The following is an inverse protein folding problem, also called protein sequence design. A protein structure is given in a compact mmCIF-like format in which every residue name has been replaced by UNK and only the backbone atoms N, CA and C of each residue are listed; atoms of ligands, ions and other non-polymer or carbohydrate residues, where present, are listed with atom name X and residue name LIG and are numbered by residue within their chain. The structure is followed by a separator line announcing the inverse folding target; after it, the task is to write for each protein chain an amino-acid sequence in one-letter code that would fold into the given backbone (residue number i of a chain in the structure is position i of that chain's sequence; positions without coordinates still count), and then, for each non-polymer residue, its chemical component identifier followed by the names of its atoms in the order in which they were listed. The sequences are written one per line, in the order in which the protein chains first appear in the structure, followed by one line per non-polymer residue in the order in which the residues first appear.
data_IF_883494230142
#
_entry.id   IF_883494230142
#
_cell.length_a   1.000
_cell.length_b   1.000
_cell.length_c   1.000
_cell.angle_alpha   90.00
_cell.angle_beta   90.00
_cell.angle_gamma   90.00
#
_symmetry.space_group_name_H-M   'P 1'
#
loop_
_entity.id
_entity.type
_entity.pdbx_description
1 polymer ?
#
# COMPACT_ATOMS: atom_id res chain seq x y z
N UNK A 1 -17.48 -11.28 5.69
CA UNK A 1 -16.48 -11.24 5.35
C UNK A 1 -15.83 -11.25 7.32
N UNK A 2 -15.06 -12.35 7.21
CA UNK A 2 -14.10 -12.82 8.70
C UNK A 2 -12.99 -11.98 8.54
N UNK A 3 -12.74 -10.83 9.65
CA UNK A 3 -11.79 -9.64 9.67
C UNK A 3 -10.67 -10.44 11.13
N UNK A 4 -9.29 -10.33 11.27
CA UNK A 4 -8.24 -10.83 12.38
C UNK A 4 -7.27 -10.10 12.34
N UNK A 5 -7.49 -9.74 13.50
CA UNK A 5 -6.08 -8.56 13.35
C UNK A 5 -4.92 -9.15 14.70
N UNK A 6 -4.06 -9.28 13.81
CA UNK A 6 -2.83 -10.02 14.21
C UNK A 6 -1.77 -9.12 14.10
N UNK A 7 -0.61 -9.53 15.18
CA UNK A 7 0.73 -8.86 15.19
C UNK A 7 1.74 -9.84 15.35
N UNK A 8 2.75 -9.41 14.63
CA UNK A 8 3.74 -9.91 14.54
C UNK A 8 5.50 -9.23 14.75
N UNK A 9 5.97 -9.41 15.80
CA UNK A 9 7.47 -9.16 15.63
C UNK A 9 7.36 -7.09 16.14
N UNK A 10 7.08 -6.57 15.51
CA UNK A 10 6.54 -5.24 15.53
C UNK A 10 5.71 -4.87 14.38
N UNK A 11 4.80 -5.25 13.78
CA UNK A 11 4.20 -5.08 12.80
C UNK A 11 2.14 -5.20 13.12
N UNK A 12 1.44 -4.58 12.98
CA UNK A 12 0.07 -5.07 13.52
C UNK A 12 -0.56 -4.88 11.57
N UNK A 13 -1.15 -5.91 11.51
CA UNK A 13 -1.92 -6.10 10.44
C UNK A 13 -3.05 -6.41 10.69
N UNK A 14 -4.51 -5.71 9.34
CA UNK A 14 -5.40 -6.95 9.53
C UNK A 14 -5.47 -7.90 8.76
N UNK A 15 -5.98 -8.95 8.82
CA UNK A 15 -5.67 -10.40 7.33
C UNK A 15 -7.22 -10.80 7.67
N UNK A 16 -7.22 -11.00 6.12
CA UNK A 16 -8.76 -11.77 5.57
C UNK A 16 -8.41 -12.99 4.35
N UNK A 17 -9.13 -13.64 4.67
CA UNK A 17 -8.75 -15.09 3.80
C UNK A 17 -8.62 -14.63 2.63
N UNK A 18 -7.96 -15.67 1.52
CA UNK A 18 -7.81 -15.07 0.29
C UNK A 18 -8.37 -15.91 -0.38
N UNK A 19 -9.52 -15.52 -1.43
CA UNK A 19 -10.63 -16.36 -2.13
C UNK A 19 -9.42 -17.30 -3.11
N UNK A 20 -9.76 -18.86 -3.32
CA UNK A 20 -8.91 -19.63 -4.26
C UNK A 20 -8.76 -19.19 -5.67
N UNK A 21 -7.27 -19.41 -5.82
CA UNK A 21 -7.31 -19.28 -7.71
C UNK A 21 -6.10 -18.27 -7.59
N UNK A 22 -5.30 -18.15 -8.85
CA UNK A 22 -4.18 -17.55 -9.29
C UNK A 22 -4.53 -16.08 -9.08
N UNK A 23 -3.50 -15.30 -9.07
CA UNK A 23 -3.26 -13.92 -8.78
C UNK A 23 -3.97 -13.19 -10.09
N UNK A 24 -5.13 -12.82 -10.18
CA UNK A 24 -5.83 -11.75 -10.65
C UNK A 24 -5.34 -10.64 -11.00
N UNK A 25 -5.73 -9.75 -12.15
CA UNK A 25 -4.99 -8.11 -12.30
C UNK A 25 -4.93 -7.30 -10.95
N UNK A 26 -6.59 -7.29 -10.50
CA UNK A 26 -6.83 -6.50 -9.14
C UNK A 26 -5.52 -6.77 -7.68
N UNK A 27 -5.38 -8.29 -8.02
CA UNK A 27 -4.61 -8.49 -6.76
C UNK A 27 -2.87 -8.01 -7.71
N UNK A 28 -2.36 -8.42 -8.46
CA UNK A 28 -1.47 -7.65 -9.15
C UNK A 28 -0.92 -6.43 -8.39
N UNK A 29 -1.94 -5.68 -8.92
CA UNK A 29 -1.93 -3.93 -9.11
C UNK A 29 -1.89 -3.94 -7.60
N UNK A 30 -2.44 -3.83 -6.93
CA UNK A 30 -2.71 -3.40 -5.18
C UNK A 30 -1.56 -4.05 -4.46
N UNK A 31 -0.84 -5.65 -4.52
CA UNK A 31 0.33 -5.92 -4.40
C UNK A 31 1.86 -5.31 -4.85
N UNK A 32 1.39 -4.77 -6.12
CA UNK A 32 2.90 -4.77 -6.21
C UNK A 32 2.81 -2.73 -6.26
N UNK A 33 1.60 -2.35 -6.16
CA UNK A 33 2.08 -0.85 -6.01
C UNK A 33 1.64 -0.11 -4.92
N UNK A 34 2.00 0.99 -4.68
CA UNK A 34 1.79 1.45 -3.06
C UNK A 34 0.23 2.61 -3.52
N UNK A 35 -0.71 1.78 -3.79
CA UNK A 35 -2.05 3.52 -3.88
C UNK A 35 -2.18 4.21 -2.74
N UNK A 36 -2.32 6.03 -3.06
CA UNK A 36 -2.71 6.41 -1.86
C UNK A 36 -4.15 6.35 -1.56
N UNK A 37 -4.32 6.14 -0.44
CA UNK A 37 -5.48 5.90 0.50
C UNK A 37 -6.16 4.56 0.75
N UNK A 38 -4.91 3.59 -0.01
CA UNK A 38 -4.51 2.41 0.43
C UNK A 38 -3.83 1.91 1.77
N UNK A 39 -4.43 0.91 2.15
CA UNK A 39 -3.32 0.22 3.18
C UNK A 39 -2.45 -0.28 2.42
N UNK A 40 -1.98 -0.87 2.81
CA UNK A 40 -0.50 -1.80 2.01
C UNK A 40 -0.64 -3.44 2.07
N UNK A 41 -0.95 -4.17 1.37
CA UNK A 41 -1.40 -5.30 1.07
C UNK A 41 -0.16 -5.88 0.65
N UNK A 42 -0.23 -7.54 1.14
CA UNK A 42 0.63 -8.55 1.15
C UNK A 42 0.03 -9.57 1.23
N UNK A 43 0.47 -10.82 0.62
CA UNK A 43 -0.12 -12.21 0.49
C UNK A 43 0.86 -12.83 1.37
N UNK A 44 -0.08 -13.30 2.59
CA UNK A 44 0.90 -13.94 3.29
C UNK A 44 0.28 -15.93 3.72
N UNK A 45 1.06 -16.46 4.14
CA UNK A 45 0.63 -18.00 4.08
C UNK A 45 0.58 -17.97 5.73
N UNK A 46 -0.69 -18.44 6.38
CA UNK A 46 -1.33 -19.14 7.40
C UNK A 46 -1.53 -20.22 7.71
N UNK A 47 -0.57 -21.46 8.37
CA UNK A 47 -1.38 -22.62 8.68
C UNK A 47 -1.50 -23.14 7.47
N UNK A 48 -0.92 -22.93 6.11
CA UNK A 48 -0.98 -23.13 4.67
C UNK A 48 -2.18 -22.43 4.07
N UNK A 49 -2.87 -21.41 4.53
CA UNK A 49 -3.82 -20.95 4.22
C UNK A 49 -3.32 -19.60 3.30
N UNK A 50 -3.38 -18.81 2.49
CA UNK A 50 -3.33 -17.76 1.97
C UNK A 50 -4.30 -16.80 2.35
N UNK A 51 -3.92 -15.82 2.98
CA UNK A 51 -4.15 -14.51 3.60
C UNK A 51 -3.57 -13.34 2.81
N UNK A 52 -4.78 -12.26 2.48
CA UNK A 52 -4.88 -10.72 2.64
C UNK A 52 -4.12 -9.92 3.66
N UNK A 53 -2.73 -9.55 3.90
CA UNK A 53 -2.35 -8.87 5.31
C UNK A 53 -2.43 -7.45 4.78
N UNK A 54 -3.16 -6.45 5.48
CA UNK A 54 -2.97 -4.89 5.37
C UNK A 54 -2.06 -4.80 6.40
N UNK A 55 -1.39 -3.61 6.09
CA UNK A 55 -0.17 -2.91 7.05
C UNK A 55 -1.22 -2.14 8.36
N UNK A 56 -1.30 -2.24 9.15
CA UNK A 56 -2.16 -1.58 10.23
C UNK A 56 -1.35 -1.31 11.79
N UNK A 57 -0.07 -0.42 10.96
CA UNK A 57 0.62 0.24 11.89
C UNK A 57 0.03 1.84 12.33
N UNK A 58 0.14 2.17 13.96
CA UNK A 58 -0.22 2.93 14.89
C UNK A 58 -2.32 3.25 14.03
N UNK A 59 -2.99 2.30 13.58
CA UNK A 59 -4.06 2.30 13.10
C UNK A 59 -4.82 2.17 14.08
N UNK A 60 -6.29 1.86 14.01
CA UNK A 60 -8.01 0.81 14.22
C UNK A 60 -8.65 0.73 13.65
N UNK A 61 -9.36 0.47 13.80
CA UNK A 61 -10.84 0.62 12.88
C UNK A 61 -11.36 1.11 12.86
N UNK A 62 -12.51 1.86 12.36
CA UNK A 62 -13.12 2.65 12.29
C UNK A 62 -14.63 2.19 13.39
N UNK A 63 -14.31 1.15 13.29
CA UNK A 63 -15.62 0.73 14.60
C UNK A 63 -15.13 1.06 16.22
N UNK A 64 -13.98 0.55 16.29
CA UNK A 64 -13.37 0.95 16.97
C UNK A 64 -12.93 2.66 17.78
N UNK A 65 -12.56 2.63 16.56
CA UNK A 65 -12.48 4.71 16.59
C UNK A 65 -13.07 5.46 17.52
N UNK A 66 -14.72 5.26 16.69
CA UNK A 66 -15.62 5.78 17.08
C UNK A 66 -16.70 4.67 18.01
N UNK A 67 -16.42 3.82 18.69
CA UNK A 67 -16.86 3.09 19.90
C UNK A 67 -17.38 4.54 21.08
N UNK A 68 -18.88 4.75 20.81
CA UNK A 68 -18.80 5.68 22.23
C UNK A 68 -19.01 6.71 22.13
N UNK A 69 -18.04 7.40 21.25
CA UNK A 69 -17.37 8.59 20.50
C UNK A 69 -18.23 8.88 19.07
N UNK A 70 -19.38 10.16 19.20
CA UNK A 70 -20.01 11.02 18.34
C UNK A 70 -18.88 11.24 17.00
N UNK A 71 -19.54 10.79 16.09
CA UNK A 71 -18.65 11.06 15.03
C UNK A 71 -18.86 12.71 14.39
N UNK A 72 -17.78 13.52 14.44
CA UNK A 72 -18.10 15.20 14.51
C UNK A 72 -18.42 14.97 12.67
N UNK A 73 -18.65 16.82 12.33
CA UNK A 73 -18.93 16.78 11.19
C UNK A 73 -17.60 17.25 10.34
N UNK A 74 -16.02 17.30 11.21
CA UNK A 74 -15.16 17.06 11.01
C UNK A 74 -14.69 16.30 10.09
N UNK A 75 -15.09 15.10 11.13
CA UNK A 75 -14.51 13.44 10.96
C UNK A 75 -15.08 13.17 9.44
N UNK A 76 -16.30 13.74 9.56
CA UNK A 76 -17.55 13.19 8.22
C UNK A 76 -17.08 13.48 7.13
N UNK A 77 -16.31 15.04 7.04
CA UNK A 77 -15.77 15.10 5.73
C UNK A 77 -14.35 14.56 5.31
N UNK A 78 -13.93 14.18 7.03
CA UNK A 78 -12.40 13.67 6.37
C UNK A 78 -12.56 11.83 5.73
N UNK A 79 -13.80 11.46 6.46
CA UNK A 79 -13.99 10.10 5.39
C UNK A 79 -14.72 10.16 4.47
N UNK A 80 -15.55 10.82 4.62
CA UNK A 80 -15.82 10.97 2.64
C UNK A 80 -14.74 11.57 1.42
N UNK A 81 -13.91 12.32 1.92
CA UNK A 81 -13.00 13.32 1.11
C UNK A 81 -12.27 11.81 0.70
N UNK A 82 -11.80 11.26 1.68
CA UNK A 82 -10.81 9.98 1.69
C UNK A 82 -11.18 9.18 0.78
N UNK A 83 -12.77 8.61 0.49
CA UNK A 83 -13.47 8.03 0.07
C UNK A 83 -13.27 8.75 -1.09
N UNK A 84 -13.72 9.55 -1.55
CA UNK A 84 -13.72 9.98 -2.79
C UNK A 84 -12.03 9.97 -3.09
N UNK A 85 -10.92 10.44 -2.47
CA UNK A 85 -10.02 10.46 -3.25
C UNK A 85 -9.36 9.06 -3.61
N UNK A 86 -9.76 7.57 -2.59
CA UNK A 86 -9.36 6.63 -2.83
C UNK A 86 -9.83 6.23 -4.27
N UNK A 87 -11.39 6.26 -4.42
CA UNK A 87 -12.11 6.25 -5.84
C UNK A 87 -11.27 6.47 -7.08
N UNK A 88 -11.07 7.78 -6.70
CA UNK A 88 -10.38 8.71 -8.10
C UNK A 88 -8.80 7.62 -8.27
N UNK A 89 -8.23 7.31 -6.85
CA UNK A 89 -6.69 6.48 -7.00
C UNK A 89 -7.01 5.15 -7.95
N UNK A 90 -8.26 4.37 -7.52
CA UNK A 90 -8.93 3.37 -7.78
C UNK A 90 -8.98 3.05 -9.67
N UNK A 91 -9.43 4.00 -9.92
CA UNK A 91 -10.21 4.62 -11.52
C UNK A 91 -8.85 4.44 -12.18
N UNK A 92 -7.81 4.84 -11.59
CA UNK A 92 -6.11 5.53 -11.98
C UNK A 92 -5.68 4.31 -12.47
N UNK A 93 -5.72 3.08 -11.90
CA UNK A 93 -4.85 2.05 -11.55
C UNK A 93 -6.26 0.57 -11.94
N UNK A 94 -7.05 0.80 -12.93
CA UNK A 94 -8.25 0.14 -13.05
C UNK A 94 -9.07 -0.88 -12.44
N UNK A 95 -8.93 -0.62 -11.17
CA UNK A 95 -9.19 -1.35 -10.08
C UNK A 95 -11.04 -0.56 -9.80
N UNK A 96 -11.72 -1.75 -9.47
CA UNK A 96 -13.49 -1.77 -8.99
C UNK A 96 -13.42 -1.16 -7.80
N UNK A 97 -14.17 0.20 -7.82
CA UNK A 97 -14.53 1.16 -6.55
C UNK A 97 -15.41 -0.33 -5.68
N UNK A 98 -16.03 -1.14 -5.70
CA UNK A 98 -16.43 -2.26 -5.61
C UNK A 98 -15.64 -3.15 -4.64
N UNK A 99 -14.57 -3.18 -4.77
CA UNK A 99 -13.91 -3.90 -4.38
C UNK A 99 -13.13 -3.34 -3.10
N UNK A 100 -13.60 -2.18 -2.61
CA UNK A 100 -13.42 -1.77 -1.39
C UNK A 100 -13.85 -2.74 0.09
N UNK A 101 -12.85 -2.61 0.82
CA UNK A 101 -13.69 -3.18 1.91
C UNK A 101 -14.26 -2.09 2.68
N UNK A 102 -15.68 -1.49 2.78
CA UNK A 102 -16.44 -0.09 3.50
C UNK A 102 -16.78 -1.00 4.82
N UNK A 103 -16.63 -2.06 5.24
CA UNK A 103 -17.05 -2.36 6.62
C UNK A 103 -16.33 -2.00 7.26
N UNK A 104 -17.22 -1.12 8.66
CA UNK A 104 -16.56 -0.32 9.10
C UNK A 104 -15.30 -1.04 10.33
N UNK A 105 -15.21 -2.36 10.72
CA UNK A 105 -14.20 -3.20 11.17
C UNK A 105 -13.52 -3.68 10.11
N UNK A 106 -13.24 -3.45 8.94
CA UNK A 106 -12.30 -3.51 7.86
C UNK A 106 -11.82 -2.03 7.21
N UNK A 107 -12.22 -1.09 8.09
CA UNK A 107 -11.80 0.46 7.41
C UNK A 107 -10.73 0.63 8.15
N UNK A 108 -9.63 0.61 8.15
CA UNK A 108 -8.69 1.61 9.34
C UNK A 108 -8.15 3.22 9.17
N UNK A 109 -8.46 3.42 10.60
CA UNK A 109 -7.88 4.76 10.70
C UNK A 109 -6.69 5.17 11.24
N UNK A 110 -6.05 6.19 10.37
CA UNK A 110 -4.34 6.23 10.65
C UNK A 110 -4.40 7.19 12.08
N UNK A 111 -3.81 6.87 13.10
CA UNK A 111 -3.90 7.85 14.29
C UNK A 111 -2.74 8.93 13.91
N UNK A 112 -1.97 8.37 13.24
CA UNK A 112 -0.70 9.50 12.65
C UNK A 112 -0.94 10.95 12.14
N UNK A 113 -1.51 10.62 10.91
CA UNK A 113 -2.12 11.11 10.02
C UNK A 113 -3.68 11.92 9.93
N UNK A 114 -4.30 11.23 11.49
CA UNK A 114 -5.39 11.36 11.35
C UNK A 114 -6.81 11.45 10.37
N UNK A 115 -6.44 10.39 9.39
CA UNK A 115 -7.31 10.20 8.28
C UNK A 115 -7.21 8.23 8.53
N UNK A 116 -8.94 8.40 7.05
CA UNK A 116 -8.82 6.86 6.88
C UNK A 116 -8.21 6.18 6.10
N UNK A 117 -7.84 4.74 6.02
CA UNK A 117 -7.29 4.10 5.14
C UNK A 117 -7.61 3.00 4.78
N UNK A 118 -8.29 2.78 3.63
CA UNK A 118 -9.07 1.36 2.95
C UNK A 118 -8.08 0.43 2.85
N UNK A 119 -9.20 -0.73 2.95
CA UNK A 119 -8.42 -2.24 2.76
C UNK A 119 -9.13 -2.41 1.29
N UNK A 120 -8.33 -3.33 0.61
CA UNK A 120 -9.22 -3.69 -0.59
C UNK A 120 -9.00 -5.21 -0.82
N UNK A 121 -10.15 -5.88 -1.63
CA UNK A 121 -9.79 -7.34 -1.48
C UNK A 121 -10.38 -7.68 -2.74
N UNK A 122 -9.26 -8.16 -3.92
CA UNK A 122 -9.11 -8.09 -5.07
C UNK A 122 -10.70 -9.22 -5.27
N UNK A 123 -11.31 -8.85 -6.18
CA UNK A 123 -12.98 -9.78 -6.27
C UNK A 123 -14.02 -10.14 -5.37
N UNK A 124 -13.56 -9.02 -5.00
CA UNK A 124 -15.02 -8.85 -3.46
C UNK A 124 -16.26 -8.64 -3.95
N UNK A 125 -16.31 -7.76 -5.24
CA UNK A 125 -17.39 -7.29 -5.67
C UNK A 125 -17.85 -8.69 -7.17
N UNK A 126 -17.35 -9.47 -6.65
CA UNK A 126 -18.49 -11.13 -7.63
C UNK A 126 -18.72 -11.64 -6.42
N UNK A 127 -18.80 -11.27 -5.35
CA UNK A 127 -19.96 -11.63 -4.14
C UNK A 127 -20.78 -10.26 -4.13
N UNK A 128 -22.25 -9.68 -3.99
CA UNK A 128 -22.82 -9.27 -3.39
C UNK A 128 -22.66 -8.50 -2.20
N UNK A 129 -21.29 -7.59 -2.28
CA UNK A 129 -20.93 -6.48 -1.68
C UNK A 129 -21.48 -5.36 -0.85
N UNK A 130 -22.13 -5.59 0.42
CA UNK A 130 -23.02 -4.40 0.98
C UNK A 130 -22.13 -3.38 1.36
N UNK A 131 -20.55 -3.26 1.27
CA UNK A 131 -20.15 -1.96 1.70
C UNK A 131 -20.54 -0.75 1.69
N UNK A 132 -20.87 -0.58 0.92
CA UNK A 132 -21.42 1.26 0.75
C UNK A 132 -22.47 1.10 1.72
N UNK A 133 -23.61 0.29 1.88
CA UNK A 133 -24.48 0.24 2.70
C UNK A 133 -24.09 0.46 4.38
N UNK A 134 -23.67 -0.61 4.58
CA UNK A 134 -22.67 -1.02 5.83
C UNK A 134 -22.11 0.32 6.26
N UNK A 135 -21.12 1.13 5.57
CA UNK A 135 -20.22 2.07 5.88
C UNK A 135 -21.36 3.36 6.38
N UNK A 136 -22.67 3.72 5.51
CA UNK A 136 -23.84 4.54 5.43
C UNK A 136 -24.34 4.23 6.86
N UNK A 137 -25.02 3.02 6.99
CA UNK A 137 -25.68 2.92 8.11
C UNK A 137 -24.72 2.96 9.41
N UNK A 138 -23.31 2.67 10.00
CA UNK A 138 -22.97 2.86 10.26
C UNK A 138 -22.48 4.43 10.58
N UNK A 139 -22.43 5.16 9.90
CA UNK A 139 -22.09 6.95 9.88
C UNK A 139 -23.29 7.29 10.66
N UNK A 140 -24.40 6.94 9.88
CA UNK A 140 -25.77 7.41 10.76
C UNK A 140 -25.86 7.16 12.28
N UNK A 141 -25.86 6.11 12.31
CA UNK A 141 -25.97 5.81 13.81
C UNK A 141 -25.01 6.44 14.79
N UNK A 142 -23.77 6.86 14.12
CA UNK A 142 -22.75 6.91 15.40
C UNK A 142 -22.57 8.51 14.99
N UNK A 143 -23.05 9.29 14.35
CA UNK A 143 -22.73 11.06 14.30
C UNK A 143 -23.13 11.81 15.70
N UNK A 144 -22.11 12.46 16.14
CA UNK A 144 -22.86 13.26 17.42
C UNK A 144 -24.01 14.27 16.56
N UNK A 145 -25.31 13.74 16.86
CA UNK A 145 -26.15 14.35 16.54
C UNK A 145 -26.59 15.53 17.10
N UNK A 146 -25.91 16.09 17.98
CA UNK A 146 -25.77 17.80 18.35
C UNK A 146 -25.05 18.33 17.23
N UNK A 147 -24.30 17.43 16.58
CA UNK A 147 -23.32 18.43 15.73
C UNK A 147 -24.29 18.41 14.29
N UNK A 148 -25.44 19.48 13.94
CA UNK A 148 -25.57 19.91 12.76
C UNK A 148 -25.41 19.04 11.74
N UNK A 149 -23.73 19.58 11.37
CA UNK A 149 -22.79 19.38 10.08
C UNK A 149 -23.14 17.78 9.82
N UNK A 150 -22.18 17.50 11.39
CA UNK A 150 -22.24 16.00 10.91
C UNK A 150 -23.79 14.97 10.73
N UNK A 151 -24.76 15.06 11.58
CA UNK A 151 -25.78 14.96 11.05
C UNK A 151 -26.56 15.33 9.65
N UNK A 152 -26.53 16.06 8.76
CA UNK A 152 -26.80 16.57 7.76
C UNK A 152 -26.18 15.65 6.58
N UNK A 153 -24.58 15.56 6.60
CA UNK A 153 -23.73 14.63 5.98
C UNK A 153 -23.93 13.48 5.98
N UNK A 154 -24.30 12.47 6.92
CA UNK A 154 -24.53 11.31 7.00
C UNK A 154 -26.02 10.91 6.37
N UNK A 155 -26.98 11.82 6.92
CA UNK A 155 -28.24 11.69 5.77
C UNK A 155 -27.69 11.39 4.65
N UNK A 156 -27.53 12.61 4.45
CA UNK A 156 -27.36 12.80 2.56
C UNK A 156 -26.67 11.87 1.80
N UNK A 157 -25.11 11.34 2.48
CA UNK A 157 -24.93 9.73 2.64
C UNK A 157 -25.48 8.57 2.30
N UNK A 158 -26.23 8.60 3.44
CA UNK A 158 -27.36 7.35 3.52
C UNK A 158 -28.15 7.33 2.47
N UNK A 159 -28.95 8.68 2.41
CA UNK A 159 -29.82 8.84 1.38
C UNK A 159 -29.49 8.31 0.22
N UNK A 160 -28.14 8.71 -0.54
CA UNK A 160 -27.83 8.84 -1.68
C UNK A 160 -27.05 7.51 -2.30
N UNK A 161 -26.40 6.94 -1.35
CA UNK A 161 -26.57 4.81 -1.17
C UNK A 161 -27.36 4.17 -1.16
N UNK A 162 -28.51 4.55 -0.35
CA UNK A 162 -29.98 3.72 -0.70
C UNK A 162 -30.47 4.26 -1.97
N UNK A 163 -30.04 5.07 -2.95
CA UNK A 163 -30.97 4.96 -4.15
C UNK A 163 -29.76 4.47 -5.56
N UNK A 164 -28.99 3.61 -4.56
CA UNK A 164 -27.51 3.05 -5.39
C UNK A 164 -26.55 4.22 -5.82
N UNK A 165 -26.49 5.66 -5.30
CA UNK A 165 -25.34 6.48 -6.20
C UNK A 165 -23.88 6.50 -4.83
N UNK A 166 -23.25 5.81 -5.45
CA UNK A 166 -21.80 6.02 -4.73
C UNK A 166 -20.76 7.38 -4.96
N UNK A 167 -21.35 8.27 -5.21
CA UNK A 167 -20.31 9.44 -5.13
C UNK A 167 -20.43 10.39 -4.27
N UNK A 168 -19.36 10.43 -3.13
CA UNK A 168 -19.14 11.23 -2.07
C UNK A 168 -18.97 12.50 -2.47
N UNK A 169 -17.99 13.05 -3.26
CA UNK A 169 -17.61 14.08 -3.68
C UNK A 169 -19.20 15.36 -3.90
N UNK A 170 -20.37 14.76 -4.16
CA UNK A 170 -21.62 15.25 -4.57
C UNK A 170 -21.99 15.93 -3.14
N UNK A 171 -21.47 15.50 -2.06
CA UNK A 171 -22.36 16.14 -1.13
C UNK A 171 -21.25 16.96 -0.26
N UNK A 172 -19.93 16.61 -0.33
CA UNK A 172 -18.72 17.57 0.15
C UNK A 172 -18.65 19.19 -0.45
N UNK A 173 -19.38 19.10 -1.71
CA UNK A 173 -19.26 20.51 -2.52
C UNK A 173 -20.79 20.67 -2.29
N UNK A 174 -21.14 20.38 -2.08
CA UNK A 174 -22.80 21.06 -1.78
C UNK A 174 -23.00 21.63 -0.24
N UNK A 175 -22.00 21.05 0.29
CA UNK A 175 -22.12 21.59 1.84
C UNK A 175 -21.13 22.37 2.31
N UNK A 176 -19.75 22.58 1.50
CA UNK A 176 -19.09 23.90 1.18
C UNK A 176 -19.55 25.31 -0.02
N UNK A 177 -20.39 25.15 -0.72
CA UNK A 177 -20.92 25.86 -1.12
C UNK A 177 -21.96 26.52 -0.13
N UNK A 178 -22.72 25.82 0.61
CA UNK A 178 -23.75 26.05 1.99
C UNK A 178 -22.72 27.08 2.97
N UNK A 179 -21.27 26.58 2.87
CA UNK A 179 -21.26 27.51 4.26
C UNK A 179 -21.10 28.91 3.42
N UNK A 180 -20.10 29.37 2.42
CA UNK A 180 -20.37 30.00 2.12
C UNK A 180 -21.51 31.40 1.51
N UNK A 181 -22.63 30.74 1.89
CA UNK A 181 -23.64 31.94 1.57
C UNK A 181 -24.27 31.85 3.05
N UNK A 182 -24.30 30.82 4.07
CA UNK A 182 -24.55 31.35 5.33
C UNK A 182 -23.62 31.78 6.30
N UNK A 183 -22.29 32.63 5.43
CA UNK A 183 -21.52 33.34 6.32
C UNK A 183 -22.67 34.54 6.29
N UNK A 184 -23.44 35.06 5.20
CA UNK A 184 -24.22 36.39 4.74
C UNK A 184 -25.67 36.21 5.08
N UNK A 185 -26.05 35.11 5.68
CA UNK A 185 -27.82 35.36 6.06
C UNK A 185 -27.99 34.39 6.95
N UNK A 186 -28.41 35.14 7.79
CA UNK A 186 -29.11 34.47 9.32
C UNK A 186 -30.26 34.27 8.93
N UNK A 187 -31.16 33.73 8.35
CA UNK A 187 -32.53 33.79 8.78
C UNK A 187 -33.23 32.02 7.83
N UNK A 188 -33.47 31.55 8.75
CA UNK A 188 -34.32 30.35 8.56
C UNK A 188 -35.67 30.56 7.81
N UNK A 189 -36.16 30.25 6.53
CA UNK A 189 -37.69 29.61 6.61
C UNK A 189 -37.38 28.36 6.08
N UNK A 190 -38.52 27.31 6.16
CA UNK A 190 -38.86 25.99 6.00
C UNK A 190 -39.53 25.50 4.76
N UNK A 191 -38.66 24.69 3.61
CA UNK A 191 -39.98 23.35 3.08
C UNK A 191 -39.57 23.91 1.72
N UNK A 192 -39.52 22.88 1.07
CA UNK A 192 -39.66 22.51 -0.16
C UNK A 192 -38.65 21.37 -1.29
N UNK A 193 -39.04 20.91 -1.33
CA UNK A 193 -38.33 19.98 -2.51
C UNK A 193 -38.92 20.30 -3.85
N UNK A 194 -37.92 20.91 -5.14
CA UNK A 194 -38.48 20.74 -6.69
C UNK A 194 -36.91 19.79 -7.09
N UNK A 195 -37.84 18.71 -7.52
CA UNK A 195 -36.46 18.06 -9.14
C UNK A 195 -36.56 18.99 -10.19
N UNK A 196 -35.44 18.73 -10.93
CA UNK A 196 -35.27 18.01 -12.09
C UNK A 196 -34.65 18.73 -12.87
N UNK A 197 -33.92 17.78 -13.68
CA UNK A 197 -33.34 17.45 -14.92
C UNK A 197 -31.73 18.23 -15.08
N UNK A 198 -30.88 16.82 -15.43
CA UNK A 198 -29.73 16.45 -16.30
C UNK A 198 -29.62 17.12 -17.51
N UNK A 199 -28.60 17.60 -17.94
CA UNK A 199 -28.28 17.99 -19.09
C UNK A 199 -26.64 17.44 -19.63
N UNK A 200 -26.82 16.80 -20.21
CA UNK A 200 -25.57 15.83 -20.85
C UNK A 200 -24.82 17.34 -21.96
N UNK A 201 -23.47 17.37 -21.94
CA UNK A 201 -22.81 16.86 -23.53
C UNK A 201 -21.49 17.64 -23.27
N UNK A 202 -20.38 17.01 -24.16
CA UNK A 202 -19.57 16.77 -24.84
C UNK A 202 -17.83 17.75 -23.82
N UNK A 203 -16.76 17.51 -24.67
CA UNK A 203 -16.47 16.31 -25.08
C UNK A 203 -14.80 16.73 -25.64
N UNK A 204 -13.76 15.94 -25.62
CA UNK A 204 -12.42 15.46 -26.60
C UNK A 204 -11.34 16.96 -26.19
N UNK A 205 -10.17 16.58 -25.81
CA UNK A 205 -8.85 16.49 -26.10
C UNK A 205 -8.02 15.45 -26.56
N UNK A 206 -7.34 15.46 -27.49
CA UNK A 206 -6.38 14.14 -27.74
C UNK A 206 -5.04 14.78 -27.11
N UNK A 207 -4.87 13.85 -26.77
CA UNK A 207 -2.82 13.19 -26.98
C UNK A 207 -2.28 14.35 -27.60
N UNK A 208 -0.86 14.51 -26.90
CA UNK A 208 0.78 13.97 -27.85
C UNK A 208 1.84 13.91 -26.56
N UNK A 209 2.03 12.95 -26.90
CA UNK A 209 3.51 12.21 -26.98
C UNK A 209 4.63 12.54 -25.85
N UNK A 210 4.55 11.72 -25.15
CA UNK A 210 6.28 11.23 -24.39
C UNK A 210 6.94 9.57 -24.37
N UNK A 211 6.67 8.82 -26.00
CA UNK A 211 7.91 7.60 -26.18
C UNK A 211 9.06 7.89 -26.33
N UNK A 212 9.68 8.73 -25.37
CA UNK A 212 11.22 8.98 -25.64
C UNK A 212 11.75 8.55 -24.59
N UNK A 213 11.30 9.13 -23.52
CA UNK A 213 11.97 8.43 -21.26
C UNK A 213 12.37 6.88 -21.63
N UNK A 214 11.48 5.77 -22.20
CA UNK A 214 11.59 4.48 -21.70
C UNK A 214 12.82 3.56 -22.15
N UNK A 215 13.91 4.38 -22.92
CA UNK A 215 14.72 3.67 -23.79
C UNK A 215 16.39 4.15 -22.69
N UNK A 216 16.03 5.11 -22.06
CA UNK A 216 17.45 5.71 -21.28
C UNK A 216 17.30 5.22 -19.46
N UNK A 217 16.47 4.43 -19.21
CA UNK A 217 16.23 4.16 -17.61
C UNK A 217 16.75 2.44 -18.03
N UNK A 218 16.64 1.91 -18.67
CA UNK A 218 16.82 0.38 -19.10
C UNK A 218 18.24 -0.12 -18.88
N UNK A 219 18.89 0.68 -19.38
CA UNK A 219 20.80 0.36 -18.98
C UNK A 219 21.52 0.78 -18.05
N UNK A 220 21.35 1.55 -17.33
CA UNK A 220 21.43 2.30 -16.10
C UNK A 220 20.87 0.96 -14.72
N UNK A 221 20.17 0.03 -14.90
CA UNK A 221 19.41 -0.81 -13.77
C UNK A 221 20.42 -2.43 -14.07
N UNK A 222 21.09 -2.79 -14.98
CA UNK A 222 21.94 -3.90 -15.18
C UNK A 222 22.98 -3.62 -14.37
N UNK A 223 24.05 -2.47 -14.42
CA UNK A 223 25.43 -2.20 -14.14
C UNK A 223 25.58 -1.75 -12.36
N UNK A 224 24.51 -1.98 -11.78
CA UNK A 224 24.65 -1.73 -10.75
C UNK A 224 24.24 -3.20 -9.97
N UNK A 225 24.05 -3.90 -10.20
CA UNK A 225 24.38 -5.69 -9.68
C UNK A 225 25.51 -6.13 -9.83
N UNK A 226 26.51 -5.89 -10.38
CA UNK A 226 27.93 -6.62 -11.21
C UNK A 226 28.85 -5.89 -10.18
N UNK A 227 28.37 -4.68 -9.43
CA UNK A 227 29.93 -3.97 -8.91
C UNK A 227 29.40 -4.65 -7.12
N UNK A 228 28.12 -4.43 -6.87
CA UNK A 228 27.91 -4.38 -5.81
C UNK A 228 28.41 -6.34 -5.03
N UNK A 229 28.25 -7.31 -5.99
CA UNK A 229 28.51 -8.86 -5.77
C UNK A 229 29.98 -8.43 -5.86
N UNK A 230 30.94 -8.18 -6.40
CA UNK A 230 31.80 -8.29 -6.31
C UNK A 230 32.78 -7.46 -5.62
N UNK A 231 32.21 -6.00 -5.10
CA UNK A 231 32.24 -5.31 -3.31
C UNK A 231 32.67 -6.75 -2.32
N UNK A 232 31.56 -7.35 -2.41
CA UNK A 232 31.03 -8.57 -0.98
C UNK A 232 32.46 -9.82 -1.37
N UNK A 233 33.03 -9.97 -2.62
CA UNK A 233 33.74 -11.00 -3.10
C UNK A 233 35.07 -10.45 -2.31
N UNK A 234 35.41 -9.17 -2.72
CA UNK A 234 36.41 -9.05 -2.32
C UNK A 234 36.82 -8.57 -1.07
N UNK A 235 35.89 -8.08 -0.66
CA UNK A 235 35.76 -7.98 1.27
C UNK A 235 36.12 -9.28 1.98
N UNK A 236 35.29 -10.76 1.65
CA UNK A 236 35.30 -11.88 1.79
C UNK A 236 36.83 -12.20 2.06
N UNK A 237 38.02 -12.11 0.51
CA UNK A 237 38.96 -12.49 0.48
C UNK A 237 40.12 -11.76 1.25
N UNK A 238 39.84 -10.49 1.43
CA UNK A 238 41.14 -9.74 2.18
C UNK A 238 40.65 -9.91 3.62
N UNK A 239 40.02 -10.38 4.07
CA UNK A 239 39.51 -10.87 5.83
C UNK A 239 39.91 -12.01 6.24
N UNK A 240 39.94 -13.44 4.47
CA UNK A 240 40.28 -14.51 4.93
C UNK A 240 41.73 -14.32 4.64
N UNK A 241 42.62 -13.46 3.84
CA UNK A 241 43.99 -13.54 3.76
C UNK A 241 44.69 -12.72 5.11
N UNK A 242 43.57 -11.49 4.95
CA UNK A 242 44.39 -11.32 6.80
C UNK A 242 44.36 -12.11 7.76
N UNK A 243 43.36 -12.79 8.41
CA UNK A 243 42.81 -13.87 8.96
C UNK A 243 44.14 -15.01 9.00
N UNK A 244 44.96 -15.67 7.86
CA UNK A 244 45.45 -16.38 7.22
C UNK A 244 47.11 -16.15 7.76
N UNK A 245 47.55 -14.48 7.57
CA UNK A 245 48.27 -14.00 7.89
C UNK A 245 48.89 -14.23 9.12
N UNK A 246 48.07 -13.61 9.98
CA UNK A 246 48.58 -13.45 11.24
C UNK A 246 48.25 -14.99 12.25
N UNK A 247 47.49 -16.10 11.51
CA UNK A 247 47.68 -17.56 11.60
C UNK A 247 49.40 -18.21 11.59
N UNK A 248 49.73 -17.57 10.51
CA UNK A 248 51.27 -18.25 9.85
C UNK A 248 51.94 -17.66 10.81
N UNK A 249 51.70 -15.90 11.40
CA UNK A 249 52.54 -15.20 12.05
C UNK A 249 52.44 -16.13 14.03
N UNK A 250 51.83 -16.35 14.23
CA UNK A 250 51.37 -17.38 15.44
C UNK A 250 52.42 -18.59 15.37
N UNK A 251 52.48 -19.34 14.19
CA UNK A 251 52.70 -20.80 14.40
C UNK A 251 54.37 -20.56 13.81
N UNK A 252 54.83 -19.77 13.31
CA UNK A 252 56.51 -19.55 12.63
C UNK A 252 56.63 -18.53 13.75
N UNK A 253 57.33 -18.59 15.17
CA UNK A 253 58.14 -17.22 15.54
C UNK A 253 59.24 -17.04 14.58
N UNK A 254 60.02 -17.12 14.37
CA UNK A 254 61.39 -16.98 13.51
C UNK A 254 61.01 -16.28 12.40
N UNK A 255 59.68 -15.61 11.41
CA UNK A 255 59.43 -14.72 10.85
C UNK A 255 59.38 -13.41 11.09
N UNK A 256 58.75 -13.29 12.64
CA UNK A 256 59.03 -12.05 12.85
C UNK A 256 60.57 -11.00 12.99
N UNK A 257 61.01 -11.61 13.42
CA UNK A 257 62.25 -11.61 13.64
C UNK A 257 63.12 -10.89 12.28
N UNK A 258 62.94 -11.35 11.49
CA UNK A 258 63.15 -11.53 10.12
C UNK A 258 62.81 -9.96 9.28
N UNK A 259 61.25 -10.08 9.47
CA UNK A 259 60.91 -8.73 9.36
C UNK A 259 60.89 -7.50 10.39
N UNK A 260 61.99 -7.39 11.36
CA UNK A 260 62.05 -6.53 12.46
C UNK A 260 61.62 -6.05 13.25
N UNK A 261 60.65 -6.82 13.92
CA UNK A 261 59.16 -6.51 14.69
C UNK A 261 59.73 -7.07 16.26
N UNK A 262 59.73 -5.80 16.89
CA UNK A 262 59.95 -5.78 18.43
C UNK A 262 59.04 -6.81 19.18
N UNK A 263 59.43 -7.40 19.50
CA UNK A 263 58.06 -7.74 20.88
C UNK A 263 57.23 -7.29 21.40
N UNK A 264 56.95 -5.95 21.46
CA UNK A 264 56.01 -4.96 21.76
C UNK A 264 54.93 -4.66 20.51
N UNK A 265 55.78 -4.43 19.08
CA UNK A 265 54.94 -4.72 18.29
C UNK A 265 53.71 -5.22 17.74
N UNK A 266 54.26 -6.57 18.07
CA UNK A 266 53.13 -7.63 17.90
C UNK A 266 51.48 -7.56 18.74
N UNK A 267 51.51 -6.55 19.60
CA UNK A 267 50.58 -6.19 20.38
C UNK A 267 49.60 -5.35 19.89
N UNK A 268 50.79 -4.36 19.11
CA UNK A 268 50.26 -3.27 18.19
C UNK A 268 49.59 -3.66 16.92
N UNK A 269 50.50 -4.20 16.86
CA UNK A 269 50.13 -4.92 14.83
C UNK A 269 48.56 -5.54 15.19
N UNK A 270 48.10 -6.29 16.47
CA UNK A 270 47.48 -7.05 16.45
C UNK A 270 46.21 -6.03 16.94
N UNK A 271 46.05 -4.63 17.49
CA UNK A 271 45.59 -3.82 17.89
C UNK A 271 44.43 -2.92 16.67
N UNK A 272 45.66 -2.96 15.65
CA UNK A 272 45.53 -2.46 14.42
C UNK A 272 45.15 -3.04 13.75
N UNK A 273 44.89 -4.18 13.75
CA UNK A 273 44.60 -5.34 13.20
C UNK A 273 42.91 -5.45 13.30
N UNK A 274 42.81 -5.64 14.72
CA UNK A 274 41.07 -5.54 15.49
C UNK A 274 40.29 -4.58 15.30
N UNK A 275 41.03 -3.26 15.03
CA UNK A 275 40.29 -1.81 14.63
C UNK A 275 40.15 -1.82 12.99
N UNK A 276 40.46 -2.50 12.20
CA UNK A 276 40.60 -2.56 10.67
C UNK A 276 39.08 -3.71 10.49
N UNK A 277 39.46 -4.63 11.30
CA UNK A 277 38.55 -5.58 10.95
C UNK A 277 36.64 -4.81 11.91
N UNK A 278 36.76 -4.35 13.15
CA UNK A 278 36.02 -3.87 13.62
C UNK A 278 34.99 -2.51 12.96
N UNK A 279 35.57 -2.05 12.14
CA UNK A 279 35.61 -1.34 10.78
C UNK A 279 34.84 -1.73 10.28
N UNK A 280 35.36 -2.63 9.48
CA UNK A 280 34.72 -3.57 8.07
C UNK A 280 33.46 -4.53 8.81
N UNK A 281 33.21 -4.69 9.95
CA UNK A 281 32.01 -5.08 9.87
C UNK A 281 31.07 -4.41 10.08
N UNK A 282 30.92 -3.20 10.66
CA UNK A 282 30.61 -2.19 11.17
C UNK A 282 29.59 -1.51 8.97
N UNK A 283 31.05 -1.70 8.50
CA UNK A 283 30.83 -0.88 7.33
C UNK A 283 29.41 -1.93 6.26
N UNK A 284 30.05 -3.31 6.81
CA UNK A 284 29.07 -4.34 6.46
C UNK A 284 28.10 -4.55 6.71
N UNK A 285 27.76 -4.23 8.36
CA UNK A 285 26.10 -3.97 8.80
C UNK A 285 25.54 -3.27 8.04
N UNK A 286 26.38 -1.86 8.04
CA UNK A 286 25.72 -0.62 7.65
C UNK A 286 24.94 -0.85 6.26
N UNK A 287 25.94 -1.43 5.63
CA UNK A 287 25.33 -2.25 3.55
C UNK A 287 24.51 -3.03 3.81
N UNK A 288 24.71 -3.83 5.02
CA UNK A 288 23.25 -4.83 4.96
C UNK A 288 21.86 -4.29 5.69
N UNK A 289 22.60 -3.25 6.80
CA UNK A 289 21.00 -2.43 7.25
C UNK A 289 20.15 -1.71 6.23
N UNK A 290 20.49 -1.01 5.04
CA UNK A 290 19.99 -0.62 4.17
C UNK A 290 19.23 -1.47 3.04
N UNK A 291 19.80 -2.26 2.81
CA UNK A 291 19.11 -3.67 2.35
C UNK A 291 18.12 -3.92 3.10
N UNK A 292 16.72 -3.68 2.00
CA UNK A 292 15.45 -4.43 2.77
C UNK A 292 15.52 -5.97 1.81
N UNK A 293 15.04 -6.72 3.14
CA UNK A 293 15.64 -8.48 2.54
C UNK A 293 14.84 -8.70 1.31
N UNK A 294 16.01 -9.67 0.47
CA UNK A 294 15.62 -10.11 -1.01
C UNK A 294 14.74 -11.31 -0.33
N UNK A 295 13.24 -10.80 -0.93
CA UNK A 295 12.14 -12.05 -0.58
C UNK A 295 12.79 -12.81 -2.10
N UNK A 296 12.58 -14.30 -1.44
CA UNK A 296 13.06 -15.29 -2.59
C UNK A 296 11.91 -15.13 -4.01
N UNK A 297 12.53 -14.91 -4.69
CA UNK A 297 11.40 -15.11 -5.80
C UNK A 297 10.73 -16.50 -5.89
N UNK A 298 9.34 -16.75 -5.93
CA UNK A 298 8.92 -18.26 -5.90
C UNK A 298 9.11 -18.79 -7.34
N UNK A 299 9.56 -20.01 -7.60
CA UNK A 299 9.59 -20.82 -8.95
C UNK A 299 8.76 -20.42 -10.06
N UNK A 300 7.55 -20.44 -9.62
CA UNK A 300 6.60 -19.32 -10.61
C UNK A 300 6.77 -18.04 -11.36
N UNK A 301 7.89 -17.29 -10.87
CA UNK A 301 8.13 -16.07 -11.59
C UNK A 301 9.39 -15.85 -12.48
N UNK A 302 9.99 -17.71 -12.49
CA UNK A 302 11.01 -18.11 -13.58
C UNK A 302 10.04 -18.18 -14.53
N UNK A 303 9.38 -18.62 -14.90
CA UNK A 303 8.23 -19.06 -16.32
C UNK A 303 8.26 -17.81 -17.55
N UNK A 304 9.37 -18.09 -18.13
CA UNK A 304 8.92 -17.42 -19.47
C UNK A 304 8.22 -18.27 -20.37
N UNK A 305 6.49 -18.44 -20.18
CA UNK A 305 6.48 -18.44 -21.65
C UNK A 305 5.27 -17.83 -21.46
N UNK A 306 5.47 -17.23 -22.21
CA UNK A 306 4.95 -15.52 -23.71
C UNK A 306 3.56 -16.35 -23.97
N UNK A 307 2.53 -16.22 -23.69
CA UNK A 307 1.46 -16.63 -24.37
C UNK A 307 1.42 -15.41 -25.52
N UNK A 308 1.51 -15.98 -26.79
CA UNK A 308 0.70 -15.11 -27.85
C UNK A 308 -0.71 -14.99 -27.91
N UNK A 309 -1.25 -13.91 -27.81
CA UNK A 309 -2.24 -13.43 -27.99
C UNK A 309 -3.09 -14.39 -29.18
N UNK A 310 -4.05 -15.58 -29.18
CA UNK A 310 -4.39 -15.79 -31.01
C UNK A 310 -6.02 -14.80 -30.07
N UNK A 311 -6.31 -13.81 -31.48
CA UNK A 311 -7.30 -13.66 -31.57
C UNK A 311 -7.90 -14.10 -32.39
N UNK A 312 -9.04 -15.10 -31.90
CA UNK A 312 -10.01 -15.73 -32.91
C UNK A 312 -11.33 -15.15 -32.61
N UNK A 313 -11.66 -14.37 -33.74
CA UNK A 313 -13.19 -14.06 -33.79
C UNK A 313 -13.59 -14.95 -34.25
N UNK A 314 -14.84 -15.49 -33.11
CA UNK A 314 -15.71 -16.37 -33.59
C UNK A 314 -17.09 -16.79 -33.11
N UNK A 315 -17.78 -15.27 -32.93
CA UNK A 315 -18.96 -15.05 -32.10
C UNK A 315 -19.94 -14.68 -32.87
N UNK A 316 -19.37 -14.00 -34.68
CA UNK A 316 -20.25 -12.97 -34.89
C UNK A 316 -21.03 -14.15 -36.09
N UNK A 317 -20.92 -15.60 -36.18
CA UNK A 317 -21.40 -16.02 -37.76
C UNK A 317 -22.83 -16.93 -36.83
N UNK A 318 -22.80 -17.05 -35.82
CA UNK A 318 -24.62 -17.44 -35.35
C UNK A 318 -26.04 -16.98 -35.69
N UNK A 319 -25.41 -15.57 -35.67
CA UNK A 319 -27.10 -14.77 -35.88
C UNK A 319 -27.50 -14.05 -37.15
N UNK A 320 -26.56 -14.41 -38.31
CA UNK A 320 -27.23 -14.48 -39.78
C UNK A 320 -27.13 -15.63 -40.74
N UNK A 321 -28.16 -15.93 -41.10
CA UNK A 321 -27.88 -16.95 -42.20
C UNK A 321 -29.11 -18.47 -41.90
N UNK A 322 -30.24 -18.02 -42.44
CA UNK A 322 -31.41 -19.18 -43.57
C UNK A 322 -31.32 -20.54 -42.70
#
# INVERSE_FOLDING_TARGET
MEFEFNRDSDHRYLSVKRSGGDAGFQEKMVVRNSIPGLARVSVKYLNGEARYSYEARSCQTLEDMFTGAGITGRDMKKILRALASVMKELDRYLLRREDLILDPAGILWNLERNEPVFCYYPDLSEYENPGFILLAEFLIEHVDHKDEEAAELAYQWFDRVSDGVWDPESIIGNAEIVKEEKTEQRKVPEMKIVEEHFSEEKENFYIRDDESKAEKITKEKEQDKKTAVLGIIICMTLTATAAGSYAILLTYPGLADRLGLSGNDHIFAGVVIAIIFAAAILGAVHLISKRKPVEEVPPFLLDKQNPSFSSDDDYLEQLTGE
#
